data_IF_383835802146
#
_entry.id   IF_383835802146
#
_cell.length_a   1.000
_cell.length_b   1.000
_cell.length_c   1.000
_cell.angle_alpha   90.00
_cell.angle_beta   90.00
_cell.angle_gamma   90.00
#
_symmetry.space_group_name_H-M   'P 1'
#
loop_
_entity.id
_entity.type
_entity.pdbx_description
1 polymer ?
#
# COMPACT_ATOMS: atom_id res chain seq x y z
N UNK A 1 -8.80 -10.60 16.92
CA UNK A 1 -8.17 -9.33 17.31
C UNK A 1 -7.02 -9.06 16.69
N UNK A 2 -6.71 -8.01 15.85
CA UNK A 2 -5.03 -7.75 15.79
C UNK A 2 -4.08 -7.23 16.42
N UNK A 3 -2.84 -7.51 16.21
CA UNK A 3 -1.94 -7.22 17.54
C UNK A 3 -0.95 -6.59 16.72
N UNK A 4 0.27 -6.19 17.85
CA UNK A 4 1.26 -5.27 17.66
C UNK A 4 2.02 -5.77 16.22
N UNK A 5 2.41 -7.44 16.83
CA UNK A 5 3.41 -7.72 15.62
C UNK A 5 2.68 -8.16 14.28
N UNK A 6 1.32 -8.68 14.14
CA UNK A 6 0.27 -8.80 13.06
C UNK A 6 0.23 -7.05 12.37
N UNK A 7 -0.22 -5.67 13.65
CA UNK A 7 -0.01 -4.64 12.32
C UNK A 7 1.16 -3.99 11.96
N UNK A 8 2.75 -4.76 12.27
CA UNK A 8 3.46 -3.88 11.68
C UNK A 8 3.97 -5.09 10.62
N UNK A 9 3.40 -6.13 10.55
CA UNK A 9 4.00 -7.11 9.41
C UNK A 9 4.49 -7.90 9.97
N UNK A 10 5.02 -8.02 11.33
CA UNK A 10 5.96 -9.25 11.77
C UNK A 10 5.60 -10.38 12.15
N UNK A 11 4.41 -10.98 12.15
CA UNK A 11 3.38 -11.63 12.27
C UNK A 11 2.25 -12.01 10.96
N UNK A 12 1.98 -12.91 10.24
CA UNK A 12 1.19 -13.98 9.47
C UNK A 12 0.10 -14.79 9.79
N UNK A 13 -0.08 -14.42 12.00
CA UNK A 13 -0.84 -15.72 11.97
C UNK A 13 -2.45 -15.42 12.03
N UNK A 14 -2.66 -14.06 11.45
CA UNK A 14 -3.95 -13.01 11.19
C UNK A 14 -4.31 -13.56 9.59
N UNK A 15 -3.54 -14.28 8.90
CA UNK A 15 -4.10 -14.02 7.44
C UNK A 15 -4.56 -15.88 7.18
N UNK A 16 -5.03 -16.19 6.06
CA UNK A 16 -5.91 -16.98 5.53
C UNK A 16 -5.16 -16.66 3.87
N UNK A 17 -4.59 -17.98 3.42
CA UNK A 17 -4.60 -17.83 2.00
C UNK A 17 -6.13 -17.06 1.04
N UNK A 18 -5.75 -16.49 -0.30
CA UNK A 18 -6.36 -15.93 -0.60
C UNK A 18 -6.41 -16.63 -2.42
N UNK A 19 -4.95 -16.60 -2.91
CA UNK A 19 -4.71 -17.36 -4.53
C UNK A 19 -3.38 -17.30 -4.10
N UNK A 20 -2.25 -18.73 -4.84
CA UNK A 20 -1.28 -19.00 -5.09
C UNK A 20 -0.41 -18.24 -3.56
N UNK A 21 0.60 -16.94 -3.34
CA UNK A 21 1.36 -16.70 -2.39
C UNK A 21 0.38 -15.48 -2.03
N UNK A 22 -0.92 -15.01 -2.49
CA UNK A 22 -1.70 -14.52 -1.77
C UNK A 22 -1.98 -14.26 -0.30
N UNK A 23 -2.46 -13.60 0.57
CA UNK A 23 -2.75 -13.75 1.65
C UNK A 23 -3.57 -12.30 2.26
N UNK A 24 -4.64 -12.57 3.13
CA UNK A 24 -5.17 -11.29 3.52
C UNK A 24 -6.16 -12.26 5.21
N UNK A 25 -6.35 -11.41 5.44
CA UNK A 25 -7.40 -11.86 6.84
C UNK A 25 -8.60 -12.22 6.48
N UNK A 26 -9.15 -13.25 6.80
CA UNK A 26 -10.43 -13.95 6.49
C UNK A 26 -11.51 -13.34 5.70
N UNK A 27 -12.50 -12.36 6.86
CA UNK A 27 -13.20 -11.10 5.92
C UNK A 27 -12.59 -10.41 4.80
N UNK A 28 -12.04 -10.27 4.54
CA UNK A 28 -11.37 -9.46 3.36
C UNK A 28 -11.10 -10.34 2.24
N UNK A 29 -10.64 -11.93 2.58
CA UNK A 29 -10.89 -12.80 1.75
C UNK A 29 -11.75 -13.55 0.97
N UNK A 30 -12.89 -13.43 2.03
CA UNK A 30 -14.20 -13.41 1.84
C UNK A 30 -15.19 -12.52 0.73
N UNK A 31 -14.57 -11.11 1.23
CA UNK A 31 -15.43 -10.10 0.48
C UNK A 31 -14.71 -9.73 -0.89
N UNK A 32 -13.33 -9.93 -0.83
CA UNK A 32 -12.79 -10.46 -2.60
C UNK A 32 -12.76 -11.28 -3.38
N UNK A 33 -12.95 -12.38 -2.77
CA UNK A 33 -13.52 -13.19 -3.41
C UNK A 33 -14.62 -12.90 -4.57
N UNK A 34 -16.18 -12.33 -3.63
CA UNK A 34 -17.35 -12.03 -4.23
C UNK A 34 -16.99 -10.65 -5.46
N UNK A 35 -16.42 -9.76 -4.73
CA UNK A 35 -16.03 -8.87 -5.61
C UNK A 35 -15.22 -9.56 -7.36
N UNK A 36 -14.35 -10.40 -6.84
CA UNK A 36 -13.61 -10.63 -8.10
C UNK A 36 -14.94 -11.47 -8.89
N UNK A 37 -15.76 -12.51 -8.70
CA UNK A 37 -16.89 -13.24 -9.24
C UNK A 37 -17.75 -11.76 -9.53
N UNK A 38 -18.13 -10.65 -9.32
CA UNK A 38 -18.97 -9.87 -9.77
C UNK A 38 -17.82 -8.48 -10.60
N UNK A 39 -16.58 -8.77 -10.92
CA UNK A 39 -15.40 -8.62 -11.17
C UNK A 39 -16.05 -9.13 -13.01
N UNK A 40 -15.66 -10.77 -12.76
CA UNK A 40 -16.21 -11.69 -13.53
C UNK A 40 -17.32 -11.37 -14.60
N UNK A 41 -18.35 -11.50 -13.93
CA UNK A 41 -19.89 -11.23 -14.50
C UNK A 41 -19.69 -9.74 -15.80
N UNK A 42 -19.27 -8.74 -15.03
CA UNK A 42 -18.86 -7.50 -16.20
C UNK A 42 -17.87 -7.78 -16.92
N UNK A 43 -16.90 -8.83 -16.92
CA UNK A 43 -16.10 -8.81 -18.45
C UNK A 43 -14.49 -8.55 -17.92
N UNK A 44 -14.34 -8.36 -16.48
CA UNK A 44 -13.51 -8.04 -15.81
C UNK A 44 -12.44 -9.28 -15.40
N UNK A 45 -10.64 -9.86 -15.85
CA UNK A 45 -10.01 -10.70 -14.69
C UNK A 45 -9.67 -9.67 -13.60
N UNK A 46 -9.74 -9.62 -12.44
CA UNK A 46 -9.86 -8.21 -11.72
C UNK A 46 -8.71 -9.90 -10.39
N UNK A 47 -7.56 -9.72 -10.52
CA UNK A 47 -6.54 -10.36 -10.03
C UNK A 47 -5.58 -9.53 -8.83
N UNK A 48 -5.29 -10.23 -8.32
CA UNK A 48 -4.40 -9.56 -6.88
C UNK A 48 -2.93 -9.01 -7.76
N UNK A 49 -2.09 -8.10 -7.50
CA UNK A 49 -0.61 -7.88 -7.68
C UNK A 49 -0.07 -7.95 -6.14
N UNK A 50 -0.53 -7.49 -5.22
CA UNK A 50 -0.04 -7.44 -4.21
C UNK A 50 -0.74 -7.38 -2.81
N UNK A 51 -0.22 -7.87 -1.76
CA UNK A 51 -1.45 -8.00 -0.77
C UNK A 51 -0.40 -8.26 0.33
N UNK A 52 -0.93 -9.36 1.31
CA UNK A 52 0.24 -8.87 2.62
C UNK A 52 1.63 -8.57 2.27
N UNK A 53 2.33 -7.54 2.85
CA UNK A 53 3.87 -7.86 2.91
C UNK A 53 4.54 -7.68 4.57
N UNK A 54 5.55 -8.36 4.37
CA UNK A 54 6.18 -8.72 6.30
C UNK A 54 6.55 -7.09 5.72
N UNK A 55 7.03 -7.33 7.15
CA UNK A 55 8.05 -5.98 7.58
C UNK A 55 9.71 -6.14 7.03
N UNK A 56 10.39 -7.05 6.83
CA UNK A 56 11.71 -7.52 6.35
C UNK A 56 11.39 -6.90 5.19
N UNK A 57 10.71 -7.24 4.26
CA UNK A 57 10.33 -6.89 3.13
C UNK A 57 10.13 -5.60 3.02
N UNK A 58 9.10 -4.84 3.73
CA UNK A 58 8.84 -3.43 3.83
C UNK A 58 10.26 -2.83 4.20
N UNK A 59 11.00 -3.23 5.03
CA UNK A 59 12.27 -2.74 5.60
C UNK A 59 13.37 -2.84 4.03
N UNK A 60 13.47 -3.65 3.38
CA UNK A 60 14.16 -3.70 2.41
C UNK A 60 13.84 -3.22 0.87
N UNK A 61 12.75 -2.65 0.63
CA UNK A 61 11.70 -1.91 -0.01
C UNK A 61 12.41 -0.61 0.14
N UNK A 62 12.59 0.13 1.71
CA UNK A 62 12.71 1.06 2.11
C UNK A 62 14.12 1.59 1.98
N UNK A 63 15.07 0.34 2.40
CA UNK A 63 16.62 0.80 2.34
C UNK A 63 17.28 0.90 1.63
N UNK A 64 16.46 -0.02 0.21
CA UNK A 64 17.00 -0.33 -0.85
C UNK A 64 16.28 1.39 -1.93
N UNK A 65 15.78 1.67 -1.43
CA UNK A 65 15.23 3.13 -1.63
C UNK A 65 16.22 4.35 -1.16
N UNK A 66 16.18 4.28 0.11
CA UNK A 66 16.87 5.06 0.49
C UNK A 66 18.90 5.00 0.37
N UNK A 67 19.03 3.71 0.06
CA UNK A 67 20.12 3.37 -0.31
C UNK A 67 20.65 3.92 -2.09
N UNK A 68 20.08 4.38 -3.02
CA UNK A 68 19.97 4.44 -4.38
C UNK A 68 19.79 3.18 -5.15
N UNK A 69 19.79 1.86 -4.24
CA UNK A 69 19.73 0.76 -5.07
C UNK A 69 18.02 -0.06 -5.67
N UNK A 70 17.33 0.54 -5.21
CA UNK A 70 15.99 0.58 -5.91
C UNK A 70 15.84 2.32 -6.58
N UNK A 71 14.62 2.51 -7.71
CA UNK A 71 14.17 3.98 -8.00
C UNK A 71 13.07 4.68 -7.04
N UNK A 72 13.53 5.59 -7.01
CA UNK A 72 12.96 6.70 -6.16
C UNK A 72 12.14 7.54 -6.96
N UNK A 73 11.15 7.90 -7.50
CA UNK A 73 10.00 8.78 -7.94
C UNK A 73 9.63 10.21 -7.18
N UNK A 74 10.36 11.60 -8.14
CA UNK A 74 9.37 12.77 -7.72
C UNK A 74 8.02 12.55 -7.88
N UNK A 75 7.28 14.11 -7.52
CA UNK A 75 5.94 13.89 -7.75
C UNK A 75 5.10 13.72 -9.05
N UNK A 76 5.95 13.65 -9.90
CA UNK A 76 5.70 13.74 -11.31
C UNK A 76 5.82 11.85 -11.89
N UNK A 77 6.09 11.19 -11.17
CA UNK A 77 6.63 9.63 -11.46
C UNK A 77 7.32 9.81 -12.36
N UNK A 78 8.61 10.17 -11.75
CA UNK A 78 9.84 10.41 -12.73
C UNK A 78 11.10 9.92 -11.83
N UNK A 79 12.14 9.22 -12.18
CA UNK A 79 13.08 8.71 -11.52
C UNK A 79 13.77 9.80 -11.16
N UNK A 80 14.54 9.97 -9.87
CA UNK A 80 15.49 11.00 -9.45
C UNK A 80 16.64 10.07 -8.63
N UNK A 81 17.52 10.22 -8.68
CA UNK A 81 19.50 10.72 -8.90
C UNK A 81 18.89 10.97 -6.77
N UNK A 82 19.10 9.91 -5.80
CA UNK A 82 18.50 10.13 -4.75
C UNK A 82 20.49 10.95 -3.63
N UNK A 83 21.59 10.40 -4.67
CA UNK A 83 22.65 10.51 -4.28
C UNK A 83 23.56 11.85 -3.87
N UNK A 84 22.72 13.22 -4.39
CA UNK A 84 22.59 14.33 -3.55
C UNK A 84 21.78 14.70 -2.52
N UNK A 85 20.42 14.16 -2.83
CA UNK A 85 19.80 14.31 -1.75
C UNK A 85 20.12 14.17 0.13
N UNK A 86 19.86 14.90 0.96
CA UNK A 86 19.81 15.15 2.33
C UNK A 86 19.29 13.70 2.65
N UNK A 87 19.21 13.45 4.22
CA UNK A 87 18.42 11.93 4.63
C UNK A 87 16.81 12.31 4.84
N UNK A 88 16.60 13.71 5.02
CA UNK A 88 15.64 14.32 4.57
C UNK A 88 14.37 14.15 3.35
N UNK A 89 15.46 14.94 2.57
CA UNK A 89 15.01 14.87 1.21
C UNK A 89 14.93 13.13 0.71
N UNK A 90 15.45 12.30 1.30
CA UNK A 90 15.27 10.74 0.92
C UNK A 90 14.02 10.66 1.54
N UNK A 91 14.21 10.84 2.32
CA UNK A 91 12.97 9.77 3.69
C UNK A 91 11.79 10.64 2.63
N UNK A 92 11.73 12.32 2.71
CA UNK A 92 10.34 12.38 2.26
C UNK A 92 10.15 12.02 0.47
N UNK A 93 11.02 11.97 -0.32
CA UNK A 93 10.67 11.30 -1.36
C UNK A 93 10.35 9.93 -1.58
N UNK A 94 10.68 8.93 -0.32
CA UNK A 94 10.62 7.75 -0.19
C UNK A 94 9.00 7.33 0.09
N UNK A 95 8.84 8.51 1.31
CA UNK A 95 7.49 8.60 2.08
C UNK A 95 6.14 8.56 0.63
N UNK A 96 6.44 9.38 -0.51
CA UNK A 96 5.15 9.82 -1.24
C UNK A 96 5.07 8.46 -1.61
N UNK A 97 6.20 7.51 -2.00
CA UNK A 97 5.42 6.53 -2.91
C UNK A 97 5.79 5.26 -2.03
N UNK A 98 5.67 5.19 -0.81
CA UNK A 98 6.28 4.08 0.10
C UNK A 98 6.19 3.88 1.64
N UNK A 99 5.50 3.49 2.16
CA UNK A 99 5.50 3.81 3.26
C UNK A 99 6.58 3.04 4.26
N UNK A 100 6.46 3.49 5.43
CA UNK A 100 7.91 2.72 6.26
C UNK A 100 7.49 1.34 6.71
N UNK A 101 8.80 0.79 7.43
CA UNK A 101 8.54 -0.79 7.89
C UNK A 101 7.48 -0.32 9.31
N UNK A 102 6.95 -1.07 9.47
CA UNK A 102 5.83 -1.37 9.80
C UNK A 102 4.92 -0.24 9.75
N UNK A 103 4.21 0.40 9.31
CA UNK A 103 3.76 1.16 9.20
C UNK A 103 2.64 0.95 6.96
N UNK A 104 3.08 -0.07 6.64
CA UNK A 104 2.61 -0.33 5.26
C UNK A 104 0.97 -1.30 5.67
N UNK A 105 -0.01 -0.70 5.31
CA UNK A 105 -1.48 -1.05 5.02
C UNK A 105 -1.57 -2.12 4.65
N UNK A 106 -0.64 -2.73 4.05
CA UNK A 106 -0.52 -4.30 3.43
C UNK A 106 -0.34 -4.91 4.77
N UNK A 107 0.41 -4.64 5.73
CA UNK A 107 0.42 -5.51 7.04
C UNK A 107 -0.25 -6.31 7.74
N UNK A 108 -1.48 -5.07 7.74
CA UNK A 108 -2.81 -5.71 8.34
C UNK A 108 -3.75 -6.68 7.42
N UNK A 109 -3.30 -6.96 6.63
CA UNK A 109 -4.08 -8.42 5.52
C UNK A 109 -5.29 -7.98 5.36
N UNK A 110 -5.92 -6.43 5.25
CA UNK A 110 -7.06 -5.56 4.64
C UNK A 110 -6.95 -5.14 3.53
N UNK A 111 -5.48 -4.74 3.01
CA UNK A 111 -5.03 -4.27 1.92
C UNK A 111 -4.64 -4.92 0.51
N UNK A 112 -4.76 -4.76 -0.65
CA UNK A 112 -4.22 -5.48 -1.45
C UNK A 112 -3.89 -4.00 -2.99
N UNK A 113 -3.12 -4.70 -3.81
CA UNK A 113 -3.17 -3.68 -4.95
C UNK A 113 -3.72 -4.82 -6.03
N UNK A 114 -4.64 -4.24 -7.07
CA UNK A 114 -5.16 -4.85 -7.85
C UNK A 114 -4.73 -4.62 -9.42
N UNK A 115 -5.33 -5.21 -10.67
CA UNK A 115 -5.21 -5.17 -12.01
C UNK A 115 -6.04 -6.46 -12.49
N UNK A 116 -5.89 -6.21 -13.81
CA UNK A 116 -6.28 -6.77 -15.09
C UNK A 116 -5.54 -7.50 -16.10
N UNK A 117 -5.08 -8.56 -15.14
CA UNK A 117 -4.03 -8.86 -16.49
C UNK A 117 -4.26 -9.73 -18.00
N UNK A 118 -5.44 -9.71 -18.11
CA UNK A 118 -6.03 -9.55 -19.41
C UNK A 118 -6.25 -8.11 -20.43
N UNK A 119 -6.37 -7.11 -19.93
CA UNK A 119 -5.90 -5.60 -20.25
C UNK A 119 -4.45 -5.35 -20.17
N UNK A 120 -3.84 -6.01 -19.64
CA UNK A 120 -2.12 -5.54 -19.60
C UNK A 120 -1.26 -5.66 -21.10
N UNK A 121 -0.69 -5.00 -21.98
CA UNK A 121 -0.62 -4.93 -23.12
C UNK A 121 0.51 -6.41 -23.12
N UNK A 122 0.78 -6.85 -24.36
CA UNK A 122 1.90 -8.09 -25.11
C UNK A 122 3.29 -7.31 -24.34
N UNK A 123 4.06 -7.67 -23.75
CA UNK A 123 5.75 -6.89 -23.59
C UNK A 123 5.09 -6.09 -22.49
N UNK A 124 4.64 -5.38 -22.38
CA UNK A 124 4.17 -4.50 -20.70
C UNK A 124 4.27 -5.55 -19.43
N UNK A 125 5.17 -4.69 -18.71
CA UNK A 125 4.76 -5.22 -17.06
C UNK A 125 4.06 -3.91 -16.31
N UNK A 126 3.11 -4.68 -15.21
CA UNK A 126 2.29 -4.05 -14.38
C UNK A 126 3.49 -3.03 -13.64
N UNK A 127 3.51 -1.55 -13.86
CA UNK A 127 3.97 -1.29 -12.75
C UNK A 127 3.20 -0.17 -11.72
N UNK A 128 2.25 -0.33 -11.88
CA UNK A 128 1.34 0.17 -10.34
C UNK A 128 1.39 1.34 -10.49
N UNK A 129 1.45 2.09 -11.69
CA UNK A 129 1.21 3.54 -11.67
C UNK A 129 0.05 4.89 -12.25
N UNK A 130 -0.25 5.90 -11.98
CA UNK A 130 -1.47 6.38 -12.01
C UNK A 130 -1.79 5.95 -13.13
N UNK A 131 -1.34 6.52 -14.29
CA UNK A 131 -1.73 6.86 -15.87
C UNK A 131 -2.05 4.85 -16.33
N UNK A 132 -1.53 4.22 -15.65
CA UNK A 132 -2.01 2.78 -16.05
C UNK A 132 -3.73 2.77 -16.05
N UNK A 133 -4.12 3.05 -14.71
CA UNK A 133 -5.85 3.52 -14.29
C UNK A 133 -6.46 4.72 -14.76
N UNK A 134 -5.97 5.73 -14.77
CA UNK A 134 -6.37 6.55 -15.51
C UNK A 134 -7.43 6.92 -17.07
N UNK A 135 -7.87 7.60 -17.76
CA UNK A 135 -8.36 7.65 -18.38
C UNK A 135 -7.33 7.87 -19.70
N UNK A 136 -7.52 6.55 -20.67
CA UNK A 136 -6.74 6.22 -21.65
C UNK A 136 -5.09 5.22 -21.38
N UNK A 137 -5.25 4.75 -20.18
CA UNK A 137 -4.67 3.83 -19.50
C UNK A 137 -5.41 2.39 -19.36
N UNK A 138 -4.76 1.25 -19.89
CA UNK A 138 -4.81 0.17 -19.89
C UNK A 138 -6.32 -0.56 -18.84
N UNK A 139 -6.27 -0.06 -17.91
CA UNK A 139 -6.86 -0.44 -16.65
C UNK A 139 -7.65 0.94 -16.25
N UNK A 140 -8.49 1.88 -17.23
CA UNK A 140 -8.90 2.80 -17.22
C UNK A 140 -10.74 2.32 -16.84
N UNK A 141 -11.09 1.06 -17.45
CA UNK A 141 -12.38 0.41 -17.45
C UNK A 141 -12.49 -0.45 -16.11
N UNK A 142 -11.37 -1.19 -15.77
CA UNK A 142 -11.28 -1.23 -14.28
C UNK A 142 -11.68 -0.60 -13.45
N UNK A 143 -10.87 0.50 -13.44
CA UNK A 143 -10.68 1.42 -12.57
C UNK A 143 -12.22 2.03 -12.75
N UNK A 144 -12.82 2.24 -13.36
CA UNK A 144 -14.40 3.11 -13.32
C UNK A 144 -15.36 2.23 -13.03
N UNK A 145 -15.36 0.87 -13.08
CA UNK A 145 -15.88 -0.78 -12.54
C UNK A 145 -15.43 -0.59 -10.86
N UNK A 146 -14.68 -0.50 -10.54
CA UNK A 146 -14.21 -0.57 -8.78
C UNK A 146 -14.61 0.74 -8.20
N UNK A 147 -14.36 1.68 -9.30
CA UNK A 147 -15.00 2.77 -8.42
C UNK A 147 -16.56 2.81 -8.45
N UNK A 148 -17.91 2.71 -9.32
CA UNK A 148 -18.88 2.31 -8.66
C UNK A 148 -19.36 0.64 -8.32
N UNK A 149 -18.50 -0.04 -7.33
CA UNK A 149 -18.67 -1.25 -7.15
C UNK A 149 -18.17 -1.29 -5.94
N UNK A 150 -16.98 -0.99 -5.84
CA UNK A 150 -15.96 -1.63 -4.60
C UNK A 150 -16.71 -1.74 -3.23
N UNK A 151 -17.12 -0.86 -3.16
CA UNK A 151 -18.22 -0.34 -1.47
C UNK A 151 -19.59 -1.18 -1.64
N UNK A 152 -19.81 -1.86 -2.48
CA UNK A 152 -20.76 -2.84 -2.31
C UNK A 152 -20.37 -4.33 -1.62
N UNK A 153 -18.99 -4.70 -1.56
CA UNK A 153 -18.02 -5.46 -0.99
C UNK A 153 -17.15 -4.82 0.26
N UNK A 154 -17.45 -3.75 0.75
CA UNK A 154 -16.83 -2.98 1.78
C UNK A 154 -15.13 -2.94 1.15
N UNK A 155 -14.91 -2.38 0.33
CA UNK A 155 -13.72 -1.82 -0.13
C UNK A 155 -13.52 -0.50 -0.57
N UNK A 156 -12.62 0.32 0.10
CA UNK A 156 -12.62 1.31 -0.56
C UNK A 156 -10.94 1.57 -1.06
N UNK A 157 -10.92 2.97 -1.66
CA UNK A 157 -9.02 3.47 -1.87
C UNK A 157 -8.99 4.31 -0.96
N UNK A 158 -7.65 4.18 -0.47
CA UNK A 158 -7.49 4.98 0.92
C UNK A 158 -6.65 6.42 0.41
N UNK A 159 -5.95 5.89 -0.53
CA UNK A 159 -5.34 7.11 -1.35
C UNK A 159 -5.94 7.27 -2.67
N UNK A 160 -6.69 8.31 -2.61
CA UNK A 160 -7.42 8.87 -4.14
C UNK A 160 -7.29 10.49 -4.51
N UNK A 161 -6.42 11.41 -3.41
CA UNK A 161 -6.31 12.45 -3.39
C UNK A 161 -4.56 12.79 -2.81
N UNK A 162 -4.16 13.94 -3.99
CA UNK A 162 -2.96 14.71 -3.02
C UNK A 162 -2.81 15.58 -2.25
N UNK A 163 -2.93 15.21 -0.66
CA UNK A 163 -3.15 16.15 0.19
C UNK A 163 -1.40 16.31 0.56
N UNK A 164 -0.30 16.13 -0.02
CA UNK A 164 0.92 15.92 0.50
C UNK A 164 1.31 15.26 1.38
N UNK A 165 0.85 14.00 1.37
CA UNK A 165 1.15 12.70 1.91
C UNK A 165 0.96 11.57 0.47
N UNK A 166 0.53 10.28 0.70
CA UNK A 166 1.15 9.16 -0.36
C UNK A 166 0.33 9.88 -1.25
N UNK A 167 0.78 9.55 -2.69
CA UNK A 167 0.60 9.72 -3.77
C UNK A 167 -0.75 8.56 -4.34
N UNK A 168 -1.47 9.63 -5.05
CA UNK A 168 -2.97 8.19 -5.83
C UNK A 168 -2.10 7.25 -5.36
N UNK A 169 -3.01 6.37 -5.52
CA UNK A 169 -3.20 5.09 -5.86
C UNK A 169 -4.01 4.53 -6.30
N UNK A 170 -4.67 4.47 -8.03
CA UNK A 170 -5.72 3.46 -7.82
C UNK A 170 -6.28 2.55 -7.85
N UNK A 171 -5.36 1.83 -8.01
CA UNK A 171 -4.83 0.08 -7.43
C UNK A 171 -5.24 -0.40 -6.34
N UNK A 172 -4.92 0.72 -5.45
CA UNK A 172 -4.71 0.14 -3.92
C UNK A 172 -5.97 0.32 -3.48
N UNK A 173 -6.75 -1.34 -2.91
CA UNK A 173 -7.79 -1.07 -2.22
C UNK A 173 -7.52 -1.71 -0.67
N UNK A 174 -8.61 -1.09 -0.11
CA UNK A 174 -8.80 -1.31 1.31
C UNK A 174 -10.09 -1.91 1.75
N UNK A 175 -10.36 -2.74 2.92
CA UNK A 175 -11.15 -3.80 3.28
C UNK A 175 -11.66 -2.73 4.19
N UNK A 176 -12.69 -1.21 4.75
CA UNK A 176 -13.08 -0.97 5.52
C UNK A 176 -12.88 -1.45 6.57
N UNK A 177 -13.72 -2.21 7.03
CA UNK A 177 -14.27 -3.05 8.53
C UNK A 177 -12.79 -3.31 9.06
N UNK A 178 -11.71 -4.05 8.59
CA UNK A 178 -10.34 -4.50 8.94
C UNK A 178 -9.82 -3.47 8.90
N UNK A 179 -9.41 -2.58 8.19
CA UNK A 179 -8.69 -1.57 8.31
C UNK A 179 -8.49 -0.23 9.27
N UNK A 180 -10.00 0.30 9.20
CA UNK A 180 -10.56 1.25 10.62
C UNK A 180 -9.93 0.90 12.03
N UNK A 181 -10.20 -0.54 12.47
CA UNK A 181 -9.41 -1.01 13.24
C UNK A 181 -7.71 -1.03 13.75
N UNK A 182 -7.75 -1.40 12.40
CA UNK A 182 -5.71 -1.43 12.40
C UNK A 182 -5.28 0.12 11.93
N UNK A 183 -6.03 1.37 11.37
CA UNK A 183 -5.62 2.27 11.79
C UNK A 183 -5.59 3.23 12.99
N UNK A 184 -6.77 2.74 13.79
CA UNK A 184 -7.05 2.98 15.42
C UNK A 184 -6.20 2.57 16.19
N UNK A 185 -5.47 1.09 16.07
CA UNK A 185 -4.58 0.79 16.90
C UNK A 185 -3.34 1.03 16.71
N UNK A 186 -2.38 1.07 15.29
CA UNK A 186 -1.33 2.38 14.95
C UNK A 186 -0.77 2.73 15.58
N UNK A 187 -0.01 3.23 16.16
CA UNK A 187 0.60 4.42 17.11
C UNK A 187 1.95 4.41 16.62
N UNK A 188 2.70 5.64 16.53
CA UNK A 188 3.96 6.19 16.38
C UNK A 188 4.71 5.12 17.78
N UNK A 189 4.19 4.44 18.94
CA UNK A 189 5.01 4.11 19.73
C UNK A 189 5.08 2.99 19.59
N UNK A 190 3.98 1.80 18.73
CA UNK A 190 4.36 0.65 17.75
C UNK A 190 4.81 0.62 16.87
N UNK A 191 5.32 1.56 16.04
CA UNK A 191 6.52 1.66 15.27
C UNK A 191 7.94 1.65 15.68
N UNK A 192 8.03 2.35 16.85
CA UNK A 192 9.56 2.70 17.50
C UNK A 192 9.78 1.24 17.75
N UNK A 193 8.52 0.80 18.55
CA UNK A 193 9.25 -0.52 19.10
C UNK A 193 9.57 -1.54 17.87
N UNK A 194 8.81 -1.56 16.68
CA UNK A 194 9.31 -2.20 15.66
C UNK A 194 10.45 -2.09 15.20
N UNK A 195 11.11 -1.07 15.03
CA UNK A 195 12.63 -0.38 15.07
C UNK A 195 13.81 -1.16 15.53
N UNK A 196 13.62 -1.62 16.91
CA UNK A 196 14.50 -1.21 18.09
C UNK A 196 15.53 -2.25 17.94
N UNK A 197 15.39 -3.17 16.60
CA UNK A 197 16.86 -3.71 16.70
C UNK A 197 16.55 -4.23 15.35
N UNK A 198 16.33 -3.36 14.43
CA UNK A 198 16.55 -2.80 12.98
C UNK A 198 17.29 -1.95 12.48
N UNK A 199 17.98 -2.11 11.12
CA UNK A 199 18.64 -1.22 10.52
C UNK A 199 17.91 -0.65 9.88
N UNK A 200 16.81 0.65 10.20
CA UNK A 200 16.27 1.43 9.55
C UNK A 200 16.97 2.71 8.58
N UNK A 201 17.09 2.69 7.73
CA UNK A 201 17.60 4.13 7.22
C UNK A 201 16.80 5.09 6.86
N UNK A 202 17.68 6.11 7.46
CA UNK A 202 17.24 7.15 8.21
C UNK A 202 16.79 7.48 9.41
N UNK A 203 16.74 6.31 10.05
CA UNK A 203 16.43 5.90 11.48
C UNK A 203 16.26 7.75 12.50
N UNK A 204 17.29 7.93 12.42
CA UNK A 204 17.35 9.17 13.43
C UNK A 204 16.78 10.47 13.07
N UNK A 205 16.16 10.48 11.26
CA UNK A 205 15.43 11.71 11.24
C UNK A 205 13.80 11.18 11.59
N UNK A 206 13.57 9.91 11.12
CA UNK A 206 11.93 9.19 11.02
C UNK A 206 11.85 9.40 12.63
N UNK A 207 12.30 9.11 13.60
CA UNK A 207 12.18 9.28 14.92
C UNK A 207 11.85 10.68 15.27
N UNK A 208 12.72 11.51 15.04
CA UNK A 208 12.86 12.91 14.87
C UNK A 208 11.07 13.37 14.49
N UNK A 209 11.07 12.89 13.66
CA UNK A 209 9.71 13.75 12.64
C UNK A 209 8.52 12.29 12.82
N UNK A 210 8.92 11.37 13.65
CA UNK A 210 7.48 10.64 13.64
C UNK A 210 6.00 11.15 13.24
N UNK A 211 6.07 12.08 14.27
CA UNK A 211 4.94 12.86 14.91
C UNK A 211 4.21 13.05 13.40
N UNK A 212 4.99 14.17 12.81
CA UNK A 212 4.37 14.56 11.00
C UNK A 212 4.54 13.98 10.29
N UNK A 213 5.02 12.94 10.08
CA UNK A 213 5.18 11.74 9.29
C UNK A 213 3.51 10.85 9.10
N UNK A 214 3.53 10.87 10.74
CA UNK A 214 2.31 9.64 10.81
C UNK A 214 0.76 10.52 10.73
N UNK A 215 0.82 11.80 10.89
CA UNK A 215 -0.21 12.06 10.33
C UNK A 215 -0.44 12.54 9.40
N UNK A 216 0.54 12.76 8.12
CA UNK A 216 0.70 13.20 6.68
C UNK A 216 0.73 11.65 5.85
N UNK A 217 1.35 10.56 6.10
CA UNK A 217 1.33 9.90 5.53
C UNK A 217 1.03 8.81 5.87
N UNK A 218 0.15 8.63 7.29
CA UNK A 218 -0.04 7.02 7.73
C UNK A 218 -1.75 7.34 7.96
N UNK A 219 -1.98 8.18 9.01
CA UNK A 219 -3.35 8.57 9.07
C UNK A 219 -4.06 9.17 8.45
N UNK A 220 -5.21 8.81 7.49
CA UNK A 220 -6.30 9.50 6.66
C UNK A 220 -6.93 9.92 7.69
N UNK A 221 -6.68 11.18 8.34
CA UNK A 221 -7.49 12.42 8.88
C UNK A 221 -8.61 12.62 7.64
N UNK A 222 -10.07 12.55 8.16
CA UNK A 222 -10.51 13.78 7.13
C UNK A 222 -11.45 13.01 6.39
N UNK A 223 -11.84 12.31 6.09
CA UNK A 223 -12.66 11.49 4.84
C UNK A 223 -14.11 10.77 5.80
N UNK A 224 -14.91 11.41 6.26
CA UNK A 224 -15.96 10.77 6.52
C UNK A 224 -16.90 11.18 5.51
#
# INVERSE_FOLDING_TARGET
MINAEMLTGRSTEHLAPLSGNHRLQPQAVNAFLAMQQAAREAGFDLQPASTFRDFDRQLAIWNGKFCGQRPVLDKDSRPIDVAPLSAAERCEAILRWSALPGASRHHWGSDLDVYDPSLLPEGQKLQLEPWEYEEGGYFAPLNQWLTAHMAEFGFYRPFTEDSGGVAVEPWHLSYRPLAQEAEHLLTPALLLAAWQDKEVAGVEWLERHLPSIFSRFIRSEGKE
#
